data_IF_248057265384
#
_entry.id   IF_248057265384
#
_cell.length_a   1.000
_cell.length_b   1.000
_cell.length_c   1.000
_cell.angle_alpha   90.00
_cell.angle_beta   90.00
_cell.angle_gamma   90.00
#
_symmetry.space_group_name_H-M   'P 1'
#
loop_
_entity.id
_entity.type
_entity.pdbx_description
1 polymer ?
#
# COMPACT_ATOMS: atom_id res chain seq x y z
N UNK A 1 -20.70 37.65 64.13
CA UNK A 1 -21.53 36.53 63.45
C UNK A 1 -21.00 35.24 64.42
N UNK A 2 -22.12 34.10 64.80
CA UNK A 2 -22.34 33.36 65.59
C UNK A 2 -21.73 32.24 65.42
N UNK A 3 -19.91 32.00 66.19
CA UNK A 3 -19.38 30.99 65.43
C UNK A 3 -20.20 29.04 64.40
N UNK A 4 -21.90 29.04 65.40
CA UNK A 4 -22.43 28.39 64.40
C UNK A 4 -22.47 28.65 63.12
N UNK A 5 -22.41 30.57 62.61
CA UNK A 5 -23.02 30.80 61.37
C UNK A 5 -21.11 30.53 60.62
N UNK A 6 -20.41 30.60 61.11
CA UNK A 6 -19.01 30.38 60.37
C UNK A 6 -18.65 28.80 59.86
N UNK A 7 -18.95 27.85 61.19
CA UNK A 7 -18.97 26.24 60.61
C UNK A 7 -20.06 26.21 59.84
N UNK A 8 -21.28 26.60 59.15
CA UNK A 8 -22.25 26.17 58.22
C UNK A 8 -21.58 26.75 56.98
N UNK A 9 -20.83 28.25 57.12
CA UNK A 9 -20.15 28.68 55.91
C UNK A 9 -19.24 27.85 55.63
N UNK A 10 -18.24 27.22 56.46
CA UNK A 10 -17.51 26.54 55.92
C UNK A 10 -17.69 24.69 55.63
N UNK A 11 -18.96 24.59 55.68
CA UNK A 11 -19.39 22.80 55.39
C UNK A 11 -20.20 23.21 54.20
N UNK A 12 -20.64 24.49 53.65
CA UNK A 12 -20.89 24.48 52.57
C UNK A 12 -19.65 25.02 51.09
N UNK A 13 -18.47 25.26 52.03
CA UNK A 13 -17.01 25.59 50.93
C UNK A 13 -16.88 24.29 50.95
N UNK A 14 -16.45 23.77 51.90
CA UNK A 14 -16.23 22.53 51.74
C UNK A 14 -17.05 21.20 50.73
N UNK A 15 -18.22 21.29 50.82
CA UNK A 15 -18.98 20.67 49.85
C UNK A 15 -19.15 21.38 48.31
N UNK A 16 -18.87 22.35 48.39
CA UNK A 16 -18.87 22.92 46.85
C UNK A 16 -17.52 22.97 46.19
N UNK A 17 -16.31 22.73 47.31
CA UNK A 17 -15.00 22.80 46.79
C UNK A 17 -14.78 20.75 46.26
N UNK A 18 -15.01 20.17 46.98
CA UNK A 18 -15.84 18.90 46.97
C UNK A 18 -15.99 18.34 45.54
N UNK A 19 -17.21 18.74 45.70
CA UNK A 19 -18.12 18.96 44.34
C UNK A 19 -17.24 19.84 43.21
N UNK A 20 -16.96 20.36 43.06
CA UNK A 20 -15.62 21.09 41.90
C UNK A 20 -14.69 20.46 41.77
N UNK A 21 -13.94 19.46 42.88
CA UNK A 21 -13.06 18.75 42.53
C UNK A 21 -13.37 17.52 41.67
N UNK A 22 -14.47 16.85 42.27
CA UNK A 22 -14.89 15.68 41.46
C UNK A 22 -15.20 15.89 40.06
N UNK A 23 -16.08 17.20 39.72
CA UNK A 23 -16.43 16.94 38.47
C UNK A 23 -15.00 17.51 37.29
N UNK A 24 -14.03 18.21 38.26
CA UNK A 24 -12.61 18.09 37.10
C UNK A 24 -12.44 16.78 36.97
N UNK A 25 -12.41 15.77 38.04
CA UNK A 25 -11.94 14.54 38.12
C UNK A 25 -11.97 13.33 36.89
N UNK A 26 -13.93 13.49 37.05
CA UNK A 26 -14.61 13.28 36.04
C UNK A 26 -14.52 13.48 34.68
N UNK A 27 -14.14 15.46 34.68
CA UNK A 27 -13.79 15.45 32.62
C UNK A 27 -12.43 14.92 32.85
N UNK A 28 -11.27 15.10 33.67
CA UNK A 28 -9.57 14.76 33.39
C UNK A 28 -10.14 12.95 32.79
N UNK A 29 -10.72 12.39 33.97
CA UNK A 29 -11.02 10.80 33.45
C UNK A 29 -11.77 10.71 31.77
N UNK A 30 -13.04 11.83 31.89
CA UNK A 30 -13.83 11.63 30.38
C UNK A 30 -12.46 11.49 29.32
N UNK A 31 -12.09 12.59 29.66
CA UNK A 31 -10.99 12.93 28.71
C UNK A 31 -9.79 12.38 28.39
N UNK A 32 -9.47 11.49 29.33
CA UNK A 32 -7.96 10.33 29.53
C UNK A 32 -8.77 9.50 28.76
N UNK A 33 -9.64 8.64 29.37
CA UNK A 33 -10.77 7.56 28.04
C UNK A 33 -10.71 7.62 26.48
N UNK A 34 -11.38 8.84 25.84
CA UNK A 34 -11.57 9.56 25.16
C UNK A 34 -9.78 9.56 23.95
N UNK A 35 -9.09 10.11 25.24
CA UNK A 35 -7.13 9.74 24.15
C UNK A 35 -7.02 8.32 23.89
N UNK A 36 -7.38 7.53 25.38
CA UNK A 36 -6.86 6.04 24.95
C UNK A 36 -7.53 5.55 23.87
N UNK A 37 -9.03 5.79 23.44
CA UNK A 37 -9.47 5.06 22.91
C UNK A 37 -9.41 5.39 21.55
N UNK A 38 -9.16 6.93 20.87
CA UNK A 38 -8.27 7.62 19.75
C UNK A 38 -7.26 6.84 20.03
N UNK A 39 -6.32 6.29 20.57
CA UNK A 39 -5.08 6.12 20.43
C UNK A 39 -4.79 4.23 19.86
N UNK A 40 -5.81 3.58 20.33
CA UNK A 40 -6.24 2.24 20.49
C UNK A 40 -6.63 2.03 18.78
N UNK A 41 -7.83 2.88 18.35
CA UNK A 41 -8.22 3.32 17.28
C UNK A 41 -7.14 3.44 15.90
N UNK A 42 -5.71 4.32 16.13
CA UNK A 42 -5.06 4.32 15.30
C UNK A 42 -3.93 3.41 15.40
N UNK A 43 -4.10 2.56 16.12
CA UNK A 43 -2.78 1.52 16.33
C UNK A 43 -3.40 0.07 15.93
N UNK A 44 -5.06 0.02 15.82
CA UNK A 44 -6.08 -1.37 15.13
C UNK A 44 -5.55 -1.41 13.65
N UNK A 45 -5.19 -2.29 13.20
CA UNK A 45 -5.12 -3.05 11.98
C UNK A 45 -6.45 -2.76 11.41
N UNK A 46 -6.32 -1.95 9.72
CA UNK A 46 -6.73 -1.68 8.88
C UNK A 46 -7.77 -2.76 7.98
N UNK A 47 -8.67 -2.29 7.42
CA UNK A 47 -9.63 -3.34 6.44
C UNK A 47 -8.47 -3.08 5.18
N UNK A 48 -8.70 -3.72 4.36
CA UNK A 48 -7.80 -3.07 2.76
C UNK A 48 -8.68 -1.99 2.34
N UNK A 49 -9.87 -1.85 2.71
CA UNK A 49 -10.55 0.09 2.17
C UNK A 49 -10.02 1.41 2.65
N UNK A 50 -9.51 1.07 4.05
CA UNK A 50 -9.27 1.85 5.51
C UNK A 50 -7.66 1.65 4.97
N UNK A 51 -7.01 0.56 4.84
CA UNK A 51 -5.02 0.83 4.25
C UNK A 51 -5.04 1.41 3.05
N UNK A 52 -6.09 1.29 1.99
CA UNK A 52 -5.60 1.97 0.64
C UNK A 52 -6.08 3.45 1.20
N UNK A 53 -7.20 3.63 1.52
CA UNK A 53 -7.50 5.27 2.15
C UNK A 53 -6.36 5.95 2.62
N UNK A 54 -5.36 5.04 3.53
CA UNK A 54 -4.84 5.91 4.76
C UNK A 54 -3.16 5.61 3.39
N UNK A 55 -3.25 4.95 2.50
CA UNK A 55 -1.94 4.66 1.92
C UNK A 55 -1.88 6.28 0.62
N UNK A 56 -3.06 6.62 0.24
CA UNK A 56 -3.43 7.68 -0.74
C UNK A 56 -2.79 9.07 0.33
N UNK A 57 -3.18 9.26 1.47
CA UNK A 57 -3.41 10.48 2.15
C UNK A 57 -2.36 10.83 3.05
N UNK A 58 -1.63 9.16 3.63
CA UNK A 58 -0.51 9.33 4.20
C UNK A 58 1.01 9.21 3.35
N UNK A 59 0.90 8.49 2.13
CA UNK A 59 1.42 7.96 1.25
C UNK A 59 1.84 8.89 0.09
N UNK A 60 1.05 8.45 -0.37
CA UNK A 60 1.59 8.78 -1.98
C UNK A 60 1.48 10.78 -1.86
N UNK A 61 0.36 11.36 -1.36
CA UNK A 61 0.13 12.79 -1.51
C UNK A 61 1.50 13.30 -0.99
N UNK A 62 2.38 12.45 -0.46
CA UNK A 62 3.60 12.73 0.69
C UNK A 62 4.69 12.83 -0.43
N UNK A 63 5.02 12.21 -1.45
CA UNK A 63 5.72 11.92 -2.39
C UNK A 63 5.79 13.68 -3.56
N UNK A 64 6.84 14.42 -3.04
CA UNK A 64 7.26 15.16 -3.92
C UNK A 64 8.41 14.90 -4.64
N UNK A 65 8.19 15.89 -6.36
CA UNK A 65 8.45 15.77 -7.37
C UNK A 65 9.11 16.76 -7.84
N UNK A 66 10.13 16.95 -8.58
CA UNK A 66 10.91 17.90 -9.14
C UNK A 66 10.01 18.83 -10.18
N UNK A 67 10.11 20.25 -10.20
CA UNK A 67 9.29 21.02 -11.09
C UNK A 67 9.65 20.29 -12.62
N UNK A 68 8.81 20.35 -13.61
CA UNK A 68 8.72 20.05 -14.78
C UNK A 68 10.04 20.28 -15.43
N UNK A 69 10.77 19.52 -16.69
CA UNK A 69 11.81 20.11 -17.23
C UNK A 69 13.06 19.85 -16.52
N UNK A 70 12.81 19.08 -15.13
CA UNK A 70 14.08 18.24 -14.08
C UNK A 70 13.74 16.74 -14.43
N UNK A 71 14.56 16.11 -15.69
CA UNK A 71 14.09 14.99 -15.64
C UNK A 71 14.92 14.09 -14.87
N UNK A 72 14.49 13.12 -14.09
CA UNK A 72 15.87 12.32 -13.18
C UNK A 72 16.80 11.63 -14.23
N UNK A 73 17.91 11.80 -13.84
CA UNK A 73 19.13 11.56 -15.07
C UNK A 73 18.89 9.83 -14.82
N UNK A 74 18.39 9.60 -16.06
CA UNK A 74 18.10 7.86 -15.48
C UNK A 74 20.03 7.65 -16.33
N UNK A 75 20.90 7.10 -16.67
CA UNK A 75 21.84 6.57 -17.35
C UNK A 75 21.09 6.18 -19.11
N UNK A 76 21.20 6.28 -20.16
CA UNK A 76 20.56 5.89 -21.06
C UNK A 76 20.96 4.27 -21.50
N UNK A 77 20.63 3.39 -21.06
CA UNK A 77 20.98 1.70 -21.48
C UNK A 77 21.42 1.09 -22.42
N UNK A 78 22.53 1.50 -22.88
CA UNK A 78 22.69 1.30 -24.50
C UNK A 78 21.90 0.14 -24.76
N UNK A 79 21.31 -0.13 -25.71
CA UNK A 79 20.39 -1.38 -26.43
C UNK A 79 21.21 -2.05 -27.91
N UNK A 80 22.25 -1.40 -27.97
CA UNK A 80 23.56 -1.70 -28.79
C UNK A 80 23.19 -3.54 -28.51
N UNK A 81 23.22 -4.30 -29.46
CA UNK A 81 23.10 -5.60 -29.12
C UNK A 81 21.92 -6.72 -27.99
N UNK A 82 21.38 -5.59 -27.81
CA UNK A 82 19.99 -6.41 -26.67
C UNK A 82 18.89 -6.57 -27.91
N UNK A 83 17.74 -7.44 -26.88
CA UNK A 83 17.06 -8.10 -27.42
C UNK A 83 15.97 -7.41 -27.28
N UNK A 84 15.15 -6.99 -28.08
CA UNK A 84 13.86 -5.92 -27.25
C UNK A 84 13.05 -6.56 -28.25
N UNK A 85 11.67 -6.22 -27.83
CA UNK A 85 10.12 -6.16 -29.35
C UNK A 85 10.23 -5.22 -30.08
N UNK A 86 10.65 -6.04 -30.96
CA UNK A 86 10.35 -5.12 -32.25
C UNK A 86 9.09 -4.15 -32.54
N UNK A 87 7.82 -4.57 -32.26
CA UNK A 87 5.76 -4.64 -31.85
C UNK A 87 5.38 -4.37 -30.88
N UNK A 88 4.78 -3.81 -30.26
CA UNK A 88 3.70 -3.91 -28.74
C UNK A 88 2.79 -4.18 -29.45
N UNK A 89 1.91 -5.08 -28.76
CA UNK A 89 0.82 -5.34 -29.61
C UNK A 89 0.06 -4.90 -28.37
N UNK A 90 -1.89 -4.65 -28.42
CA UNK A 90 -2.44 -4.64 -27.75
C UNK A 90 -2.61 -5.65 -27.18
N UNK A 91 -3.03 -5.97 -25.36
CA UNK A 91 -3.41 -6.99 -24.59
C UNK A 91 -4.71 -6.88 -24.40
N UNK A 92 -5.54 -7.17 -25.00
CA UNK A 92 -6.91 -7.29 -25.48
C UNK A 92 -7.72 -7.67 -24.18
N UNK A 93 -7.13 -8.65 -23.75
CA UNK A 93 -7.94 -9.09 -22.56
C UNK A 93 -7.45 -8.52 -21.11
N UNK A 94 -6.56 -7.66 -21.25
CA UNK A 94 -6.24 -7.04 -19.70
C UNK A 94 -7.46 -6.40 -19.20
N UNK A 95 -7.96 -5.08 -19.08
CA UNK A 95 -9.36 -5.06 -18.46
C UNK A 95 -9.71 -5.89 -18.26
N UNK A 96 -11.05 -7.18 -18.99
CA UNK A 96 -11.05 -8.45 -18.57
C UNK A 96 -10.80 -9.11 -16.96
N UNK A 97 -9.26 -9.29 -17.54
CA UNK A 97 -8.60 -10.30 -16.63
C UNK A 97 -8.00 -9.52 -15.15
N UNK A 98 -7.81 -8.27 -15.32
CA UNK A 98 -7.62 -7.41 -14.47
C UNK A 98 -8.41 -7.23 -13.11
N UNK A 99 -10.10 -7.04 -13.84
CA UNK A 99 -11.16 -7.01 -13.31
C UNK A 99 -11.48 -8.34 -12.78
N UNK A 100 -11.46 -9.36 -13.04
CA UNK A 100 -11.72 -10.81 -12.41
C UNK A 100 -10.75 -10.66 -11.42
N UNK A 101 -9.28 -10.83 -11.35
CA UNK A 101 -8.17 -10.44 -10.39
C UNK A 101 -8.74 -9.28 -9.30
N UNK A 102 -8.94 -8.21 -9.51
CA UNK A 102 -9.24 -7.40 -8.59
C UNK A 102 -10.51 -7.97 -7.61
N UNK A 103 -11.56 -9.01 -8.27
CA UNK A 103 -12.68 -9.36 -7.61
C UNK A 103 -12.12 -10.50 -6.69
N UNK A 104 -11.03 -11.53 -7.45
CA UNK A 104 -10.81 -12.41 -6.15
C UNK A 104 -9.79 -11.99 -5.23
N UNK A 105 -9.17 -10.33 -5.28
CA UNK A 105 -8.67 -9.63 -3.85
C UNK A 105 -9.87 -9.66 -3.29
N UNK A 106 -10.67 -8.96 -3.80
CA UNK A 106 -11.67 -8.06 -3.13
C UNK A 106 -12.31 -8.99 -2.10
N UNK A 107 -12.72 -10.50 -2.83
CA UNK A 107 -12.68 -11.30 -1.77
C UNK A 107 -11.99 -11.73 -0.50
N UNK A 108 -10.81 -12.57 -1.27
CA UNK A 108 -10.09 -12.93 0.04
C UNK A 108 -9.64 -12.14 0.86
N UNK A 109 -9.89 -10.65 0.55
CA UNK A 109 -9.51 -9.67 1.92
C UNK A 109 -10.73 -9.05 2.39
N UNK A 110 -11.83 -9.40 2.38
CA UNK A 110 -12.92 -8.71 2.53
C UNK A 110 -12.94 -9.21 4.29
N UNK A 111 -13.54 -7.83 4.54
CA UNK A 111 -13.58 -7.32 6.03
C UNK A 111 -12.54 -8.22 7.30
N UNK A 112 -11.52 -8.32 6.68
CA UNK A 112 -10.34 -8.71 7.30
C UNK A 112 -9.19 -7.65 8.00
N UNK A 113 -8.95 -6.79 9.26
CA UNK A 113 -8.41 -6.19 9.10
C UNK A 113 -6.81 -6.56 10.23
N UNK A 114 -6.55 -6.95 8.59
CA UNK A 114 -4.85 -7.37 8.65
C UNK A 114 -3.65 -6.70 7.88
N UNK A 115 -4.13 -5.26 7.81
CA UNK A 115 -3.67 -4.27 6.82
C UNK A 115 -2.84 -3.11 8.06
N UNK A 116 -1.98 -2.47 7.89
CA UNK A 116 -0.67 -1.49 8.24
C UNK A 116 -1.82 -0.27 9.18
N UNK A 117 -1.77 0.37 10.03
CA UNK A 117 -2.79 1.09 10.83
C UNK A 117 -3.10 2.42 10.09
N UNK A 118 -3.30 3.28 10.67
CA UNK A 118 -3.43 4.61 10.45
C UNK A 118 -1.79 5.01 10.75
N UNK A 119 -1.79 4.86 12.63
CA UNK A 119 -0.27 5.31 12.85
C UNK A 119 0.98 4.61 11.52
N UNK A 120 0.93 3.45 11.51
CA UNK A 120 1.76 2.32 10.70
C UNK A 120 2.02 3.33 9.22
N UNK A 121 1.05 3.77 8.83
CA UNK A 121 1.05 4.50 7.33
C UNK A 121 1.54 5.96 7.34
N UNK A 122 1.11 6.70 8.52
CA UNK A 122 1.58 8.18 9.19
C UNK A 122 2.85 7.93 9.45
N UNK A 123 3.43 7.05 9.92
CA UNK A 123 4.90 6.83 9.95
C UNK A 123 5.49 6.29 8.84
N UNK A 124 5.04 5.40 7.98
CA UNK A 124 6.06 5.52 6.44
C UNK A 124 5.78 6.92 5.69
N UNK A 125 4.80 7.94 5.59
CA UNK A 125 4.59 8.72 5.22
C UNK A 125 5.60 10.16 5.42
N UNK A 126 5.99 9.67 6.67
CA UNK A 126 6.78 10.61 7.54
C UNK A 126 8.72 10.44 6.60
N UNK A 127 8.69 9.23 5.70
CA UNK A 127 10.26 8.72 5.38
C UNK A 127 9.88 10.13 4.02
N UNK A 128 8.80 10.36 3.20
CA UNK A 128 8.99 10.81 2.17
C UNK A 128 8.25 12.57 2.58
N UNK A 129 8.18 13.25 3.83
CA UNK A 129 7.36 14.28 3.93
C UNK A 129 8.94 15.21 3.83
N UNK A 130 8.49 16.20 2.89
CA UNK A 130 9.38 17.48 2.85
C UNK A 130 10.97 16.81 1.88
N UNK A 131 10.84 15.95 1.33
CA UNK A 131 11.96 15.99 0.39
C UNK A 131 11.44 15.59 -0.85
N UNK A 132 11.71 16.40 -1.79
CA UNK A 132 11.73 15.94 -3.16
C UNK A 132 12.44 15.02 -3.99
N UNK A 133 11.84 14.15 -4.41
CA UNK A 133 12.50 12.74 -5.15
C UNK A 133 13.51 13.24 -6.38
N UNK A 134 14.57 13.40 -6.05
CA UNK A 134 15.54 14.61 -6.98
C UNK A 134 16.26 13.57 -7.64
N UNK A 135 16.68 12.20 -7.15
CA UNK A 135 17.23 10.98 -8.23
C UNK A 135 16.32 9.59 -7.72
N UNK A 136 16.95 8.81 -9.08
CA UNK A 136 15.94 7.68 -9.21
C UNK A 136 16.00 6.71 -7.71
N UNK A 137 16.85 6.61 -6.68
CA UNK A 137 17.34 6.44 -5.84
C UNK A 137 16.49 6.58 -4.61
N UNK A 138 15.54 7.84 -4.72
CA UNK A 138 14.65 8.36 -3.63
C UNK A 138 13.26 7.55 -4.11
N UNK A 139 12.78 7.50 -5.37
CA UNK A 139 12.06 6.76 -6.07
C UNK A 139 12.12 5.61 -5.98
N UNK A 140 12.99 4.59 -5.91
CA UNK A 140 13.34 3.16 -5.24
C UNK A 140 12.44 3.32 -4.08
N UNK A 141 13.25 4.32 -3.16
CA UNK A 141 12.87 3.88 -1.85
C UNK A 141 11.26 4.12 -1.24
N UNK A 142 10.79 5.06 -2.45
CA UNK A 142 9.36 4.98 -2.74
C UNK A 142 8.60 3.80 -2.99
N UNK A 143 9.12 3.78 -3.43
CA UNK A 143 8.52 2.05 -5.18
C UNK A 143 8.61 0.94 -3.83
N UNK A 144 9.80 0.52 -3.28
CA UNK A 144 9.33 -0.27 -1.82
C UNK A 144 9.17 -0.46 -1.01
N UNK A 145 8.63 1.03 -0.43
CA UNK A 145 8.05 1.08 0.80
C UNK A 145 6.42 1.15 1.10
N UNK A 146 6.15 2.03 -0.11
CA UNK A 146 4.62 2.47 -0.10
C UNK A 146 3.76 1.39 -1.72
N UNK A 147 4.83 0.70 -2.23
CA UNK A 147 4.44 -0.33 -3.35
C UNK A 147 4.21 -2.15 -2.99
N UNK A 148 5.92 -2.27 -3.06
CA UNK A 148 6.40 -3.72 -3.00
C UNK A 148 5.99 -4.04 -1.71
N UNK A 149 6.24 -3.97 -0.46
CA UNK A 149 5.96 -4.54 0.69
C UNK A 149 4.65 -4.50 0.53
N UNK A 150 3.81 -3.23 0.63
CA UNK A 150 2.42 -3.24 0.63
C UNK A 150 1.51 -4.25 -0.21
N UNK A 151 2.14 -4.51 -1.27
CA UNK A 151 1.59 -5.31 -2.39
C UNK A 151 1.84 -6.82 -1.97
N UNK A 152 2.83 -6.80 -1.42
CA UNK A 152 3.24 -8.81 -0.64
C UNK A 152 2.08 -8.83 0.62
N UNK A 153 1.46 -7.92 0.90
CA UNK A 153 0.92 -7.92 2.32
C UNK A 153 -0.66 -8.19 1.97
N UNK A 154 -0.87 -7.28 0.49
CA UNK A 154 -2.44 -7.79 -0.39
C UNK A 154 -2.19 -8.77 -0.94
N UNK A 155 -1.34 -9.92 -1.23
CA UNK A 155 -1.13 -10.78 -1.94
C UNK A 155 -1.27 -11.54 -1.02
N UNK A 156 -0.54 -11.77 -0.13
CA UNK A 156 -1.18 -13.02 1.43
C UNK A 156 -2.08 -13.66 1.50
N UNK A 157 -3.46 -13.11 1.62
CA UNK A 157 -4.68 -13.75 1.64
C UNK A 157 -4.70 -14.58 0.81
N UNK A 158 -4.54 -14.17 -0.72
CA UNK A 158 -4.79 -15.00 -1.77
C UNK A 158 -3.98 -16.13 -1.85
N UNK A 159 -2.89 -16.26 -1.24
CA UNK A 159 -2.31 -17.33 -1.36
C UNK A 159 -2.54 -18.36 -0.25
N UNK A 160 -2.83 -17.43 1.23
CA UNK A 160 -3.89 -18.51 2.15
C UNK A 160 -4.90 -18.92 1.84
N UNK A 161 -5.99 -18.80 0.53
CA UNK A 161 -7.02 -19.82 -0.03
C UNK A 161 -6.79 -20.48 -0.61
N UNK A 162 -7.20 -21.74 -0.35
CA UNK A 162 -6.75 -22.74 -1.36
C UNK A 162 -7.08 -22.59 -2.72
N UNK A 163 -8.38 -22.49 -2.48
CA UNK A 163 -9.37 -22.32 -3.94
C UNK A 163 -8.80 -21.44 -5.07
N UNK A 164 -8.44 -20.32 -4.28
CA UNK A 164 -7.77 -19.42 -5.06
C UNK A 164 -6.25 -19.39 -5.07
N UNK A 165 -5.83 -20.27 -4.78
CA UNK A 165 -4.10 -20.69 -4.74
C UNK A 165 -3.87 -21.49 -5.97
N UNK A 166 -5.12 -22.28 -6.20
CA UNK A 166 -5.09 -23.15 -7.42
C UNK A 166 -5.32 -22.50 -8.73
N UNK A 167 -5.86 -21.36 -8.67
CA UNK A 167 -5.45 -19.85 -9.70
C UNK A 167 -4.82 -19.68 -10.19
N UNK A 168 -3.51 -19.73 -9.03
CA UNK A 168 -2.92 -18.76 -9.08
C UNK A 168 -1.63 -19.43 -8.44
N UNK A 169 -0.85 -20.52 -9.40
CA UNK A 169 0.04 -21.74 -9.01
C UNK A 169 1.50 -21.41 -9.15
N UNK A 170 1.36 -19.97 -8.68
CA UNK A 170 2.90 -19.60 -7.92
C UNK A 170 2.87 -18.75 -6.53
N UNK A 171 4.26 -18.95 -5.69
CA UNK A 171 4.11 -18.88 -4.34
C UNK A 171 4.95 -17.38 -4.35
N UNK A 172 6.26 -17.01 -5.62
CA UNK A 172 6.52 -15.75 -5.43
C UNK A 172 7.51 -15.91 -6.93
N UNK A 173 7.73 -14.52 -7.48
CA UNK A 173 8.58 -14.53 -8.22
C UNK A 173 9.82 -13.37 -8.22
N UNK A 174 11.02 -13.61 -8.21
CA UNK A 174 11.99 -13.11 -7.77
C UNK A 174 12.86 -12.58 -9.22
N UNK A 175 13.27 -11.12 -8.94
CA UNK A 175 14.42 -11.05 -10.27
C UNK A 175 15.68 -10.63 -10.12
N UNK A 176 16.20 -11.31 -10.43
CA UNK A 176 18.00 -11.46 -10.26
C UNK A 176 19.16 -11.19 -11.30
N UNK A 177 19.84 -10.30 -11.15
CA UNK A 177 20.53 -10.01 -11.79
C UNK A 177 21.26 -10.94 -13.02
N UNK A 178 21.39 -10.77 -13.91
CA UNK A 178 22.03 -11.81 -15.27
C UNK A 178 23.38 -12.20 -14.73
N UNK A 179 24.45 -11.66 -13.46
CA UNK A 179 25.57 -12.15 -13.01
C UNK A 179 25.59 -13.42 -11.86
N UNK A 180 24.14 -13.23 -11.19
CA UNK A 180 23.76 -14.35 -10.47
C UNK A 180 23.18 -16.07 -11.10
N UNK A 181 22.90 -15.63 -12.57
CA UNK A 181 22.65 -16.67 -13.54
C UNK A 181 23.46 -17.88 -13.02
N UNK A 182 23.14 -18.98 -12.87
CA UNK A 182 23.89 -20.30 -13.21
C UNK A 182 24.51 -20.54 -14.64
N UNK A 183 25.98 -20.99 -14.80
CA UNK A 183 26.27 -20.97 -16.17
C UNK A 183 26.54 -19.79 -17.34
N UNK A 184 26.08 -18.95 -16.89
CA UNK A 184 26.36 -17.42 -17.56
C UNK A 184 27.90 -17.29 -17.47
N UNK A 185 28.44 -17.53 -16.20
CA UNK A 185 30.15 -17.41 -15.51
C UNK A 185 31.12 -18.16 -16.73
N UNK A 186 30.62 -19.41 -17.04
CA UNK A 186 31.82 -19.74 -17.87
C UNK A 186 31.97 -19.74 -19.03
N UNK A 187 31.22 -19.07 -19.96
CA UNK A 187 31.18 -18.58 -21.28
C UNK A 187 31.46 -17.23 -21.15
N UNK A 188 32.29 -17.01 -22.23
CA UNK A 188 32.62 -15.42 -22.45
C UNK A 188 31.26 -15.07 -23.43
N UNK A 189 30.55 -14.76 -22.94
CA UNK A 189 29.41 -14.32 -23.95
C UNK A 189 30.17 -12.70 -23.58
N UNK A 190 30.01 -11.97 -24.60
CA UNK A 190 30.70 -10.38 -24.47
C UNK A 190 29.69 -9.99 -23.77
N UNK A 191 30.21 -8.64 -23.20
CA UNK A 191 29.31 -7.90 -22.06
C UNK A 191 28.32 -7.86 -22.45
N UNK A 192 28.50 -7.02 -23.60
CA UNK A 192 27.05 -6.58 -25.17
C UNK A 192 25.87 -7.53 -24.85
N UNK A 193 26.37 -8.29 -25.08
CA UNK A 193 25.21 -9.75 -25.55
C UNK A 193 24.80 -10.56 -23.96
N UNK A 194 25.03 -9.62 -22.91
CA UNK A 194 24.74 -10.98 -21.70
C UNK A 194 23.23 -10.17 -21.33
N UNK A 195 22.04 -10.76 -20.65
CA UNK A 195 20.93 -10.29 -20.65
C UNK A 195 20.88 -9.70 -19.32
N UNK A 196 20.65 -8.59 -18.96
CA UNK A 196 20.37 -7.92 -17.91
C UNK A 196 19.84 -8.34 -16.91
N UNK A 197 18.75 -9.22 -16.65
CA UNK A 197 18.71 -10.14 -15.69
C UNK A 197 17.41 -11.25 -15.72
N UNK A 198 17.06 -12.13 -15.36
CA UNK A 198 16.24 -13.29 -15.15
C UNK A 198 14.91 -12.80 -13.94
N UNK A 199 14.03 -13.94 -14.31
CA UNK A 199 12.67 -14.03 -13.41
C UNK A 199 12.98 -15.32 -12.75
N UNK A 200 12.95 -15.92 -11.60
CA UNK A 200 13.12 -16.86 -10.70
C UNK A 200 11.61 -16.77 -10.42
N UNK A 201 10.87 -18.06 -10.69
CA UNK A 201 9.27 -18.60 -10.47
C UNK A 201 9.49 -19.72 -9.16
N UNK A 202 9.11 -19.35 -7.75
CA UNK A 202 8.88 -20.67 -7.31
C UNK A 202 7.41 -21.08 -6.96
N UNK A 203 7.12 -22.03 -7.36
CA UNK A 203 5.71 -23.07 -7.30
C UNK A 203 5.33 -22.65 -5.70
N UNK A 204 4.32 -23.72 -5.81
CA UNK A 204 3.48 -23.43 -4.42
C UNK A 204 4.08 -24.74 -3.84
N UNK A 205 5.17 -25.76 -4.24
CA UNK A 205 5.74 -26.74 -3.48
C UNK A 205 7.17 -26.81 -3.20
N UNK A 206 7.79 -24.87 -3.49
CA UNK A 206 8.65 -25.21 -3.14
C UNK A 206 10.06 -24.84 -4.38
N UNK A 207 9.49 -25.36 -5.12
CA UNK A 207 10.26 -25.56 -6.89
C UNK A 207 10.35 -24.42 -7.09
N UNK A 208 11.97 -23.76 -8.01
CA UNK A 208 12.38 -23.31 -8.27
C UNK A 208 12.36 -23.17 -10.29
N UNK A 209 11.64 -22.53 -11.15
CA UNK A 209 11.95 -22.32 -12.53
C UNK A 209 11.98 -20.64 -12.93
N UNK A 210 12.99 -20.75 -13.85
CA UNK A 210 13.36 -19.52 -14.59
C UNK A 210 11.69 -19.48 -15.33
N UNK A 211 11.65 -18.31 -15.10
CA UNK A 211 10.04 -17.60 -15.66
C UNK A 211 10.16 -16.82 -16.60
N UNK A 212 11.44 -16.21 -16.81
CA UNK A 212 11.22 -14.89 -18.11
C UNK A 212 13.08 -14.86 -17.79
N UNK A 213 13.72 -14.39 -19.34
CA UNK A 213 15.08 -13.33 -19.25
C UNK A 213 14.50 -11.72 -19.88
N UNK A 214 15.25 -11.42 -19.23
CA UNK A 214 15.04 -9.48 -19.99
C UNK A 214 16.72 -9.06 -20.34
N UNK A 215 16.72 -8.98 -21.58
CA UNK A 215 17.91 -7.79 -22.06
C UNK A 215 17.93 -6.75 -21.94
N UNK A 216 16.67 -5.94 -21.71
CA UNK A 216 16.68 -4.86 -20.83
C UNK A 216 16.00 -3.91 -20.09
N UNK A 217 16.49 -3.62 -18.90
CA UNK A 217 15.70 -3.18 -17.57
C UNK A 217 15.13 -1.41 -18.59
N UNK A 218 13.89 -1.21 -18.77
CA UNK A 218 13.88 0.24 -19.19
C UNK A 218 14.23 1.13 -17.96
N UNK A 219 15.20 1.75 -18.50
CA UNK A 219 15.86 3.58 -17.55
C UNK A 219 14.28 3.71 -17.79
N UNK A 220 13.92 4.32 -16.53
CA UNK A 220 12.81 5.39 -16.75
C UNK A 220 12.74 6.32 -16.53
N UNK A 221 13.35 6.31 -17.86
CA UNK A 221 12.65 8.31 -18.19
C UNK A 221 10.98 8.52 -18.20
N UNK A 222 10.61 7.96 -16.94
CA UNK A 222 9.37 8.23 -16.42
C UNK A 222 9.94 9.98 -16.23
N UNK A 223 9.40 10.59 -17.68
CA UNK A 223 9.74 12.36 -17.39
C UNK A 223 8.78 12.43 -15.93
N UNK A 224 8.92 13.54 -15.17
CA UNK A 224 8.31 13.73 -14.29
C UNK A 224 7.11 14.29 -14.53
N UNK A 225 7.00 14.99 -15.50
CA UNK A 225 5.49 15.24 -16.41
C UNK A 225 4.71 13.82 -16.49
N UNK A 226 5.28 13.01 -16.98
CA UNK A 226 4.45 11.34 -17.00
C UNK A 226 3.94 10.80 -15.69
N UNK A 227 5.19 11.08 -14.47
CA UNK A 227 4.58 10.92 -13.46
C UNK A 227 3.68 12.02 -12.12
N UNK A 228 3.88 12.51 -12.55
CA UNK A 228 2.93 14.05 -12.36
C UNK A 228 1.70 13.61 -13.25
N UNK A 229 1.41 13.34 -14.10
CA UNK A 229 0.34 13.01 -14.50
C UNK A 229 -0.69 12.08 -13.97
N UNK A 230 0.44 10.77 -13.65
CA UNK A 230 -0.31 9.77 -13.42
C UNK A 230 -0.62 9.88 -11.81
N UNK A 231 -0.03 10.43 -11.33
CA UNK A 231 -0.47 10.94 -9.43
C UNK A 231 -1.55 11.73 -9.44
N UNK A 232 -1.55 12.45 -10.71
CA UNK A 232 -3.15 13.69 -10.89
C UNK A 232 -4.26 13.32 -11.53
N UNK A 233 -4.03 11.66 -11.73
CA UNK A 233 -5.34 11.03 -11.63
C UNK A 233 -5.90 10.53 -10.46
N UNK A 234 -5.79 11.58 -9.62
CA UNK A 234 -6.12 11.61 -8.21
C UNK A 234 -7.69 10.19 -7.74
N UNK A 235 -8.51 10.36 -9.29
CA UNK A 235 -9.84 9.51 -9.02
C UNK A 235 -9.32 8.13 -9.21
N UNK A 236 -8.46 7.70 -9.26
CA UNK A 236 -7.82 5.66 -9.49
C UNK A 236 -8.03 5.76 -7.93
N UNK A 237 -7.54 6.22 -7.43
CA UNK A 237 -8.06 5.80 -5.73
C UNK A 237 -9.17 5.47 -5.41
N UNK A 238 -10.28 7.00 -5.95
CA UNK A 238 -11.08 7.09 -4.93
C UNK A 238 -12.49 6.10 -5.52
N UNK A 239 -11.71 5.57 -7.28
CA UNK A 239 -12.40 4.79 -7.84
C UNK A 239 -11.98 3.18 -7.18
N UNK A 240 -10.81 3.27 -6.87
CA UNK A 240 -10.80 1.92 -6.51
C UNK A 240 -11.18 1.34 -5.23
N UNK A 241 -11.54 2.60 -4.31
CA UNK A 241 -11.91 2.65 -2.78
C UNK A 241 -13.71 1.99 -3.05
N UNK A 242 -14.01 3.11 -3.91
CA UNK A 242 -15.59 2.98 -4.48
C UNK A 242 -15.68 1.55 -5.02
N UNK A 243 -15.16 1.21 -5.85
CA UNK A 243 -14.87 -0.31 -6.02
C UNK A 243 -14.78 -1.49 -4.61
N UNK A 244 -13.77 -1.26 -4.40
CA UNK A 244 -13.89 -2.17 -2.88
C UNK A 244 -15.30 -2.02 -2.28
N UNK A 245 -15.52 -0.63 -1.87
CA UNK A 245 -17.20 -0.89 -1.10
C UNK A 245 -18.40 -1.08 -1.57
N UNK A 246 -18.29 -0.98 -2.87
CA UNK A 246 -20.14 -0.84 -3.88
C UNK A 246 -20.65 -2.53 -3.89
N UNK A 247 -19.68 -3.47 -3.34
CA UNK A 247 -20.70 -4.68 -3.76
C UNK A 247 -20.43 -5.38 -2.56
N UNK A 248 -20.22 -4.31 -1.01
CA UNK A 248 -20.45 -5.26 0.54
C UNK A 248 -22.16 -5.21 0.75
N UNK A 249 -22.85 -4.53 -0.11
CA UNK A 249 -23.97 -3.79 0.56
C UNK A 249 -25.30 -5.12 -0.21
N UNK A 250 -24.43 -5.95 -0.98
CA UNK A 250 -26.23 -7.01 -1.91
C UNK A 250 -26.41 -8.58 -0.74
N UNK A 251 -25.62 -8.06 0.57
CA UNK A 251 -26.08 -9.54 1.33
C UNK A 251 -26.85 -9.45 1.97
N UNK A 252 -28.10 -8.03 1.89
CA UNK A 252 -29.13 -8.25 2.64
C UNK A 252 -30.33 -8.06 1.88
N UNK A 253 -31.21 -8.46 1.42
CA UNK A 253 -32.19 -8.38 0.63
C UNK A 253 -32.85 -9.24 -0.57
N UNK A 254 -33.11 -10.32 -0.39
CA UNK A 254 -34.33 -10.43 -1.07
C UNK A 254 -33.78 -11.46 -2.38
N UNK A 255 -33.76 -12.91 -2.41
CA UNK A 255 -33.42 -14.05 -3.55
C UNK A 255 -35.66 -14.20 -3.60
N UNK A 256 -36.11 -13.32 -4.38
CA UNK A 256 -36.69 -13.68 -5.12
C UNK A 256 -37.00 -13.24 -6.70
N UNK A 257 -37.43 -14.22 -7.15
CA UNK A 257 -37.48 -14.07 -8.45
C UNK A 257 -36.73 -13.39 -9.28
N UNK A 258 -36.59 -13.38 -10.79
CA UNK A 258 -37.29 -14.48 -11.62
C UNK A 258 -36.49 -15.17 -12.23
N UNK A 259 -36.43 -16.72 -13.33
CA UNK A 259 -36.48 -17.17 -14.06
C UNK A 259 -37.80 -16.83 -15.23
N UNK A 260 -37.49 -16.11 -16.14
CA UNK A 260 -38.54 -16.32 -17.21
C UNK A 260 -37.58 -15.55 -18.75
#
# INVERSE_FOLDING_TARGET
MSDKDRIAELERLLHEVTRKSERLREEEQRKHERLLEEDRRKDQKSTLSEYLYYCHFHIYLKLRLPPPGHGLPVPATPVDGKFYPKRLLPWRTFAHQRELRFNDLRAACAQDRRFLSELDTKIIGRLFEGTIAEYISDLWNFERFAIEQPVGKILAPIWDDKGLRGRYPFADIRVKSAGEMPGFGEHIIARETRPYGFGIQTSLDGSEHYAFVFDYQHDYVLSVEHLQEALQMETLFEDVNARVMSKSDTRQGNAQEAWQ
#
